data_IF_883450807510
#
_entry.id   IF_883450807510
#
_cell.length_a   1.000
_cell.length_b   1.000
_cell.length_c   1.000
_cell.angle_alpha   90.00
_cell.angle_beta   90.00
_cell.angle_gamma   90.00
#
_symmetry.space_group_name_H-M   'P 1'
#
loop_
_entity.id
_entity.type
_entity.pdbx_description
1 polymer ?
#
# COMPACT_ATOMS: atom_id res chain seq x y z
N UNK A 1 -13.06 -25.04 -11.30
CA UNK A 1 -12.91 -23.25 -11.86
C UNK A 1 -13.09 -22.57 -10.47
N UNK A 2 -11.94 -22.46 -9.83
CA UNK A 2 -11.95 -21.43 -8.20
C UNK A 2 -12.42 -19.86 -9.42
N UNK A 3 -13.61 -19.41 -9.01
CA UNK A 3 -14.31 -18.03 -9.00
C UNK A 3 -13.03 -17.17 -8.43
N UNK A 4 -12.30 -15.94 -8.95
CA UNK A 4 -11.39 -15.79 -8.47
C UNK A 4 -12.69 -14.19 -7.53
N UNK A 5 -12.06 -14.62 -6.47
CA UNK A 5 -13.27 -13.41 -5.68
C UNK A 5 -12.85 -12.32 -5.70
N UNK A 6 -14.06 -11.71 -6.58
CA UNK A 6 -13.75 -10.15 -7.14
C UNK A 6 -13.50 -8.44 -5.98
N UNK A 7 -12.78 -8.95 -4.93
CA UNK A 7 -12.89 -8.06 -3.83
C UNK A 7 -11.14 -7.82 -4.01
N UNK A 8 -10.40 -8.60 -4.89
CA UNK A 8 -9.08 -8.25 -4.37
C UNK A 8 -8.95 -7.26 -5.63
N UNK A 9 -8.28 -5.63 -5.56
CA UNK A 9 -7.84 -5.07 -6.46
C UNK A 9 -6.66 -5.59 -7.06
N UNK A 10 -7.05 -4.99 -8.32
CA UNK A 10 -6.05 -5.76 -9.68
C UNK A 10 -4.44 -4.95 -9.94
N UNK A 11 -3.87 -5.86 -8.67
CA UNK A 11 -2.51 -5.31 -8.56
C UNK A 11 -1.75 -4.69 -10.12
N UNK A 12 -2.01 -5.71 -11.45
CA UNK A 12 -1.61 -5.26 -12.90
C UNK A 12 -1.49 -3.80 -12.78
N UNK A 13 -2.47 -2.97 -12.14
CA UNK A 13 -2.37 -1.88 -12.79
C UNK A 13 -1.27 -0.81 -12.18
N UNK A 14 -0.49 -1.23 -10.79
CA UNK A 14 0.28 -1.12 -10.12
C UNK A 14 1.86 -0.96 -11.46
N UNK A 15 2.39 -0.49 -11.96
CA UNK A 15 3.88 -0.69 -12.95
C UNK A 15 4.78 -0.39 -11.98
N UNK A 16 5.06 0.10 -10.98
CA UNK A 16 5.57 -0.04 -9.85
C UNK A 16 6.28 -1.76 -9.44
N UNK A 17 7.50 -1.79 -9.99
CA UNK A 17 7.89 -3.38 -9.26
C UNK A 17 8.12 -3.47 -7.82
N UNK A 18 8.08 -2.47 -6.97
CA UNK A 18 8.76 -1.91 -5.37
C UNK A 18 7.16 -1.78 -5.07
N UNK A 19 6.00 -1.22 -5.43
CA UNK A 19 4.75 -1.13 -4.65
C UNK A 19 4.23 -2.19 -4.85
N UNK A 20 4.03 -2.74 -6.09
CA UNK A 20 3.68 -3.98 -5.93
C UNK A 20 4.46 -5.32 -5.18
N UNK A 21 5.39 -5.45 -4.74
CA UNK A 21 6.05 -6.38 -4.43
C UNK A 21 5.46 -6.09 -2.89
N UNK A 22 5.69 -4.79 -2.26
CA UNK A 22 4.79 -4.61 -0.90
C UNK A 22 3.52 -4.79 -0.84
N UNK A 23 2.69 -4.66 -1.97
CA UNK A 23 1.14 -4.88 -1.59
C UNK A 23 1.07 -6.77 -1.42
N UNK A 24 1.86 -7.08 -2.62
CA UNK A 24 2.18 -9.02 -2.61
C UNK A 24 2.74 -8.88 -0.82
N UNK A 25 3.93 -8.78 -0.36
CA UNK A 25 4.43 -8.89 0.61
C UNK A 25 3.07 -8.90 1.74
N UNK A 26 2.37 -7.46 1.96
CA UNK A 26 0.91 -7.09 2.91
C UNK A 26 0.64 -8.26 2.65
N UNK A 27 0.29 -8.67 1.64
CA UNK A 27 -1.12 -9.51 1.15
C UNK A 27 -0.28 -11.20 1.50
N UNK A 28 0.44 -11.28 1.77
CA UNK A 28 1.04 -12.59 2.32
C UNK A 28 1.47 -12.76 3.79
N UNK A 29 1.36 -11.29 4.38
CA UNK A 29 1.56 -11.24 6.07
C UNK A 29 0.13 -11.21 6.51
N UNK A 30 -1.42 -11.27 5.95
CA UNK A 30 -2.70 -11.32 6.11
C UNK A 30 -2.97 -10.09 6.18
N UNK A 31 -2.69 -9.05 5.31
CA UNK A 31 -3.16 -7.85 4.96
C UNK A 31 -3.51 -8.46 3.46
N UNK A 32 -4.79 -7.12 3.43
CA UNK A 32 -5.52 -7.31 2.50
C UNK A 32 -5.44 -5.69 1.52
N UNK A 33 -5.72 -5.45 0.50
CA UNK A 33 -5.33 -4.47 -0.85
C UNK A 33 -6.94 -4.05 -0.62
N UNK A 34 -7.66 -2.90 0.23
CA UNK A 34 -8.91 -2.71 -0.09
C UNK A 34 -9.74 -2.15 -1.04
N UNK A 35 -8.58 -1.41 -1.66
CA UNK A 35 -9.09 -0.40 -2.74
C UNK A 35 -7.68 0.22 -3.86
N UNK A 36 -8.40 0.28 -4.79
CA UNK A 36 -6.88 1.38 -5.73
C UNK A 36 -7.80 2.47 -6.13
N UNK A 37 -7.19 3.88 -5.29
CA UNK A 37 -7.98 5.18 -5.93
C UNK A 37 -6.85 5.78 -6.81
N UNK A 38 -7.18 5.70 -8.01
CA UNK A 38 -6.95 6.91 -8.93
C UNK A 38 -6.70 8.05 -8.72
N UNK A 39 -5.02 8.93 -8.10
CA UNK A 39 -5.44 10.19 -7.63
C UNK A 39 -4.32 11.01 -9.16
N UNK A 40 -5.09 12.30 -8.55
CA UNK A 40 -4.29 13.10 -9.84
C UNK A 40 -2.59 13.09 -9.91
N UNK A 41 -2.24 12.30 -9.31
CA UNK A 41 -0.44 12.16 -9.08
C UNK A 41 -0.13 10.97 -9.34
N UNK A 42 -0.66 10.43 -8.47
CA UNK A 42 -0.69 9.16 -8.19
C UNK A 42 -1.66 7.62 -8.46
N UNK A 43 -1.29 6.60 -8.61
CA UNK A 43 -2.57 5.03 -8.27
C UNK A 43 -2.18 4.79 -6.89
N UNK A 44 -2.87 5.09 -5.78
CA UNK A 44 -3.08 4.87 -4.29
C UNK A 44 -3.30 3.33 -4.32
N UNK A 45 -2.52 2.20 -3.83
CA UNK A 45 -3.36 1.14 -3.03
C UNK A 45 -3.92 1.63 -1.78
N UNK A 46 -4.50 1.46 -1.39
CA UNK A 46 -5.48 1.76 -0.17
C UNK A 46 -5.20 0.22 0.75
N UNK A 47 -4.65 -0.27 1.74
CA UNK A 47 -4.44 -1.56 2.89
C UNK A 47 -5.41 -1.34 3.47
N UNK A 48 -6.28 -2.51 3.99
CA UNK A 48 -7.28 -2.51 5.18
C UNK A 48 -6.33 -2.46 6.40
N UNK A 49 -5.25 -2.82 6.74
CA UNK A 49 -4.64 -2.79 8.26
C UNK A 49 -3.10 -2.00 7.94
N UNK A 50 -2.82 -1.73 8.65
CA UNK A 50 -1.47 -0.83 9.18
C UNK A 50 -0.53 -1.15 8.80
N UNK A 51 0.70 -0.43 8.32
CA UNK A 51 1.70 -1.38 7.88
C UNK A 51 2.59 -1.44 9.13
N UNK A 52 2.86 -3.01 9.14
CA UNK A 52 3.68 -3.33 10.13
C UNK A 52 5.06 -3.10 10.46
N UNK A 53 5.69 -3.43 11.62
CA UNK A 53 7.25 -3.36 11.43
C UNK A 53 8.01 -4.01 10.85
N UNK A 54 7.87 -5.12 10.97
CA UNK A 54 8.38 -6.37 10.55
C UNK A 54 8.62 -6.09 8.63
N UNK A 55 7.23 -5.81 7.87
CA UNK A 55 6.94 -5.35 6.80
C UNK A 55 7.41 -3.82 6.36
N UNK A 56 7.66 -2.94 7.25
CA UNK A 56 8.65 -1.90 6.91
C UNK A 56 9.90 -2.05 7.41
N UNK A 57 10.41 -2.71 8.21
CA UNK A 57 11.94 -3.42 7.88
C UNK A 57 12.29 -3.57 6.48
N UNK A 58 11.55 -4.80 6.30
CA UNK A 58 11.94 -5.63 4.66
C UNK A 58 11.71 -4.46 3.47
N UNK A 59 10.71 -3.67 3.80
CA UNK A 59 11.01 -2.47 2.69
C UNK A 59 11.93 -1.75 2.60
N UNK A 60 11.98 -1.11 4.21
CA UNK A 60 13.42 -0.21 4.21
C UNK A 60 14.70 -1.39 3.35
N UNK A 61 14.65 -1.99 3.71
CA UNK A 61 16.40 -3.20 3.74
C UNK A 61 16.04 -3.06 1.60
N UNK A 62 14.84 -3.86 1.11
CA UNK A 62 14.83 -3.60 -0.25
C UNK A 62 14.92 -2.61 -0.99
N UNK A 63 14.16 -1.96 -0.74
CA UNK A 63 13.95 -0.77 -1.12
C UNK A 63 14.20 0.93 -0.65
N UNK A 64 15.62 0.62 -0.35
CA UNK A 64 16.07 2.25 0.62
C UNK A 64 15.85 3.27 -0.18
N UNK A 65 16.12 3.66 -1.29
CA UNK A 65 15.60 4.91 -2.13
C UNK A 65 13.70 5.01 -2.43
N UNK A 66 12.97 4.05 -1.75
CA UNK A 66 11.69 4.31 -1.72
C UNK A 66 11.20 5.11 -0.97
N UNK A 67 10.38 6.28 -1.57
CA UNK A 67 9.91 7.46 -0.61
C UNK A 67 8.88 7.23 0.49
N UNK A 68 9.35 6.94 1.24
CA UNK A 68 8.34 6.95 2.23
C UNK A 68 7.27 8.17 2.71
N UNK A 69 6.06 8.37 2.92
CA UNK A 69 5.47 9.52 3.66
C UNK A 69 4.23 8.89 4.69
N UNK A 70 4.25 9.71 5.92
CA UNK A 70 3.07 10.02 6.40
C UNK A 70 2.21 10.73 6.92
N UNK A 71 1.25 10.60 6.53
CA UNK A 71 0.22 11.73 7.40
C UNK A 71 -0.80 11.23 8.45
N UNK A 72 -0.25 12.51 9.62
CA UNK A 72 -0.92 12.22 10.69
C UNK A 72 -2.31 12.80 10.69
N UNK A 73 -3.28 12.47 9.70
CA UNK A 73 -4.42 12.46 9.58
C UNK A 73 -4.90 13.78 9.86
N UNK A 74 -6.17 14.39 9.19
CA UNK A 74 -6.83 15.28 9.93
C UNK A 74 -7.92 15.36 10.41
N UNK A 75 -8.86 16.15 10.97
CA UNK A 75 -10.70 15.86 11.51
C UNK A 75 -10.92 15.14 10.54
N UNK A 76 -11.02 15.26 9.43
CA UNK A 76 -11.66 14.71 8.22
C UNK A 76 -10.83 13.40 7.91
N UNK A 77 -9.53 13.15 7.81
CA UNK A 77 -8.98 12.10 7.21
C UNK A 77 -7.75 11.00 8.45
N UNK A 78 -8.16 9.79 8.20
CA UNK A 78 -7.67 8.81 9.73
C UNK A 78 -6.35 9.19 9.31
N UNK A 79 -4.92 9.10 10.08
CA UNK A 79 -4.00 8.94 10.24
C UNK A 79 -3.64 7.66 8.71
N UNK A 80 -2.85 7.72 7.77
CA UNK A 80 -1.86 7.09 7.03
C UNK A 80 -0.72 7.11 7.17
N UNK A 81 -0.04 6.22 6.64
CA UNK A 81 1.82 5.78 6.18
C UNK A 81 1.83 4.95 5.13
N UNK A 82 2.58 5.62 4.50
CA UNK A 82 3.04 4.60 3.18
C UNK A 82 4.65 4.99 2.10
N UNK A 83 4.00 4.13 1.22
CA UNK A 83 5.40 4.56 0.34
C UNK A 83 5.07 4.65 -1.04
N UNK A 84 5.48 6.04 -2.01
CA UNK A 84 5.59 6.38 -3.19
C UNK A 84 6.54 5.97 -4.29
N UNK A 85 6.47 5.64 -5.36
CA UNK A 85 7.21 5.33 -6.19
C UNK A 85 7.02 5.47 -7.79
N UNK A 86 7.54 6.01 -8.61
CA UNK A 86 7.12 6.31 -10.19
C UNK A 86 5.53 6.59 -10.49
N UNK A 87 4.68 7.85 -9.11
CA UNK A 87 3.31 7.44 -9.49
C UNK A 87 2.68 6.54 -9.27
N UNK A 88 2.92 5.44 -8.76
CA UNK A 88 2.33 4.53 -7.10
C UNK A 88 2.71 4.61 -6.41
N UNK A 89 1.31 4.40 -5.80
CA UNK A 89 1.94 4.44 -3.74
C UNK A 89 1.29 3.66 -3.20
N UNK A 90 1.50 3.23 -2.39
CA UNK A 90 0.89 2.28 -0.99
C UNK A 90 0.28 2.90 0.61
N UNK A 91 -0.82 3.12 0.85
CA UNK A 91 -1.24 3.74 1.97
C UNK A 91 -1.76 2.91 2.69
N UNK A 92 -1.16 2.53 4.02
CA UNK A 92 -1.79 1.70 5.47
C UNK A 92 -2.40 2.66 6.43
N UNK A 93 -3.41 2.68 6.65
CA UNK A 93 -3.72 3.31 8.10
C UNK A 93 -3.32 2.77 9.05
N UNK A 94 -2.99 3.60 10.10
CA UNK A 94 -2.72 4.10 11.26
C UNK A 94 -3.62 3.88 12.32
N UNK A 95 -3.45 3.09 13.22
CA UNK A 95 -4.31 3.04 14.59
C UNK A 95 -4.04 4.82 15.43
N UNK A 96 -4.79 4.96 15.37
CA UNK A 96 -5.05 6.20 16.65
C UNK A 96 -4.54 6.30 18.01
#
# INVERSE_FOLDING_TARGET
MVYPRPDTPDLSRIKSGAIRAIAELAIASGNKVVSLADWTKAVVAHMRDGLTPALKAEIAARWPALEYYSDAGSPHNAPDEGYIENGFAISFPRPR
#
